data_IF_617558477715
#
_entry.id   IF_617558477715
#
_cell.length_a   1.000
_cell.length_b   1.000
_cell.length_c   1.000
_cell.angle_alpha   90.00
_cell.angle_beta   90.00
_cell.angle_gamma   90.00
#
_symmetry.space_group_name_H-M   'P 1'
#
loop_
_entity.id
_entity.type
_entity.pdbx_description
1 polymer ?
#
# COMPACT_ATOMS: atom_id res chain seq x y z
N UNK A 1 -8.70 -2.08 11.02
CA UNK A 1 -8.95 -0.89 10.73
C UNK A 1 -10.72 -1.35 10.20
N UNK A 2 -11.02 -1.99 8.98
CA UNK A 2 -11.58 -2.41 8.00
C UNK A 2 -13.25 -2.10 8.74
N UNK A 3 -13.23 -3.63 9.92
CA UNK A 3 -14.80 -4.15 11.03
C UNK A 3 -14.91 -2.57 11.69
N UNK A 4 -14.11 -1.68 12.00
CA UNK A 4 -14.39 -0.38 13.04
C UNK A 4 -15.36 0.18 11.99
N UNK A 5 -15.12 0.88 11.22
CA UNK A 5 -15.46 1.10 10.08
C UNK A 5 -17.27 1.09 10.31
N UNK A 6 -17.38 -0.06 9.64
CA UNK A 6 -18.69 -0.65 9.73
C UNK A 6 -20.13 -0.43 10.64
N UNK A 7 -19.04 -0.87 11.99
CA UNK A 7 -20.39 -0.85 13.06
C UNK A 7 -20.44 0.55 13.87
N UNK A 8 -19.51 1.69 13.08
CA UNK A 8 -19.80 3.25 13.72
C UNK A 8 -21.29 3.44 12.90
N UNK A 9 -21.69 3.16 11.82
CA UNK A 9 -23.05 3.85 11.74
C UNK A 9 -24.12 3.07 12.57
N UNK A 10 -23.66 1.81 12.91
CA UNK A 10 -24.87 1.02 13.22
C UNK A 10 -24.84 1.42 15.08
N UNK A 11 -23.62 1.83 15.54
CA UNK A 11 -23.85 2.63 16.86
C UNK A 11 -24.43 3.52 17.14
N UNK A 12 -24.07 4.61 16.08
CA UNK A 12 -25.10 5.78 15.99
C UNK A 12 -26.47 5.77 15.74
N UNK A 13 -26.96 4.44 15.24
CA UNK A 13 -28.26 4.48 14.61
C UNK A 13 -28.93 3.67 16.17
N UNK A 14 -27.97 3.02 16.94
CA UNK A 14 -28.63 2.46 17.99
C UNK A 14 -28.44 3.18 19.09
N UNK A 15 -28.32 4.03 18.96
CA UNK A 15 -27.48 5.64 20.21
C UNK A 15 -29.39 6.11 19.46
N UNK A 16 -29.28 6.39 18.59
CA UNK A 16 -30.81 7.20 18.33
C UNK A 16 -31.53 6.52 18.36
N UNK A 17 -31.78 5.23 18.68
CA UNK A 17 -33.10 4.07 18.92
C UNK A 17 -33.19 4.91 20.25
N UNK A 18 -32.44 4.84 21.58
CA UNK A 18 -32.50 4.80 22.70
C UNK A 18 -32.94 6.14 22.97
N UNK A 19 -32.91 7.24 22.42
CA UNK A 19 -33.31 8.68 22.44
C UNK A 19 -34.77 9.04 21.55
N UNK A 20 -35.50 7.79 21.18
CA UNK A 20 -36.42 7.95 20.32
C UNK A 20 -38.24 7.57 21.06
N UNK A 21 -38.69 8.85 21.18
CA UNK A 21 -39.50 8.99 21.60
C UNK A 21 -40.99 7.95 21.55
N UNK A 22 -40.97 6.83 20.34
CA UNK A 22 -41.39 5.71 19.88
C UNK A 22 -41.36 4.85 20.89
N UNK A 23 -40.18 4.67 21.16
CA UNK A 23 -39.58 2.82 21.94
C UNK A 23 -39.70 3.57 23.42
N UNK A 24 -39.57 4.73 24.04
CA UNK A 24 -39.88 4.95 25.05
C UNK A 24 -41.45 5.22 25.55
N UNK A 25 -42.25 4.74 26.60
CA UNK A 25 -43.69 5.21 26.78
C UNK A 25 -43.18 6.15 27.92
N UNK A 26 -44.28 6.21 29.54
CA UNK A 26 -44.33 7.43 29.94
C UNK A 26 -43.43 8.41 30.23
N UNK A 27 -44.18 9.41 30.31
CA UNK A 27 -42.85 10.91 30.64
C UNK A 27 -42.17 11.03 31.81
N UNK A 28 -41.92 10.22 32.67
CA UNK A 28 -41.38 9.91 33.56
C UNK A 28 -39.95 8.70 33.14
N UNK A 29 -40.45 8.06 32.08
CA UNK A 29 -39.24 7.10 31.55
C UNK A 29 -38.28 7.83 30.84
N UNK A 30 -39.14 8.53 29.80
CA UNK A 30 -38.43 9.51 29.08
C UNK A 30 -37.23 10.54 29.45
N UNK A 31 -37.48 11.55 30.79
CA UNK A 31 -36.33 12.13 31.51
C UNK A 31 -34.95 11.25 31.59
N UNK A 32 -35.65 9.95 32.18
CA UNK A 32 -34.19 9.25 33.21
C UNK A 32 -33.54 8.72 31.84
N UNK A 33 -34.41 8.29 30.93
CA UNK A 33 -32.85 7.60 29.40
C UNK A 33 -32.52 8.84 29.31
N UNK A 34 -33.07 9.87 28.52
CA UNK A 34 -32.15 11.02 28.29
C UNK A 34 -31.38 11.56 29.05
N UNK A 35 -31.23 11.43 30.31
CA UNK A 35 -30.70 11.58 31.33
C UNK A 35 -29.19 10.39 31.41
N UNK A 36 -29.38 9.10 31.40
CA UNK A 36 -28.70 7.81 30.85
C UNK A 36 -28.28 8.45 29.28
N UNK A 37 -28.58 8.82 28.00
CA UNK A 37 -27.76 8.96 27.16
C UNK A 37 -26.90 10.14 26.95
N UNK A 38 -27.19 11.15 28.27
CA UNK A 38 -26.17 12.37 28.77
C UNK A 38 -24.86 11.63 29.05
N UNK A 39 -25.15 10.68 30.21
CA UNK A 39 -24.39 10.50 31.11
C UNK A 39 -23.02 9.38 30.33
N UNK A 40 -23.59 8.51 29.48
CA UNK A 40 -23.11 7.79 28.57
C UNK A 40 -21.90 8.58 27.63
N UNK A 41 -22.68 8.98 27.21
CA UNK A 41 -22.22 10.25 25.98
C UNK A 41 -21.24 11.36 27.02
N UNK A 42 -21.49 11.73 27.89
CA UNK A 42 -19.96 12.24 29.19
C UNK A 42 -19.45 11.22 29.21
N UNK A 43 -19.17 9.95 29.59
CA UNK A 43 -18.38 9.43 29.95
C UNK A 43 -17.69 8.39 28.76
N UNK A 44 -17.94 8.45 27.72
CA UNK A 44 -17.60 8.51 26.37
C UNK A 44 -16.49 9.53 25.93
N UNK A 45 -17.32 10.68 26.06
CA UNK A 45 -16.32 11.56 25.74
C UNK A 45 -15.15 12.07 26.71
N UNK A 46 -14.89 11.48 27.66
CA UNK A 46 -13.87 11.76 28.75
C UNK A 46 -12.61 10.88 28.03
N UNK A 47 -12.82 9.49 27.47
CA UNK A 47 -11.90 8.76 26.28
C UNK A 47 -11.64 9.17 25.44
N UNK A 48 -12.77 9.74 24.38
CA UNK A 48 -12.84 10.08 23.00
C UNK A 48 -11.98 11.10 23.24
N UNK A 49 -11.79 12.25 23.89
CA UNK A 49 -11.01 13.31 24.29
C UNK A 49 -9.71 13.37 24.07
N UNK A 50 -9.49 12.35 25.37
CA UNK A 50 -7.83 11.78 25.41
C UNK A 50 -7.41 10.79 24.13
N UNK A 51 -8.28 9.92 23.77
CA UNK A 51 -7.64 9.43 22.38
C UNK A 51 -7.61 10.49 21.22
N UNK A 52 -8.83 11.28 21.09
CA UNK A 52 -8.31 12.71 20.26
C UNK A 52 -6.94 13.36 20.20
N UNK A 53 -6.81 13.71 21.54
CA UNK A 53 -5.71 14.52 22.04
C UNK A 53 -4.56 14.06 21.97
N UNK A 54 -4.58 11.85 22.08
CA UNK A 54 -3.19 11.92 21.55
C UNK A 54 -2.65 11.29 19.98
N UNK A 55 -4.27 11.06 18.97
CA UNK A 55 -3.96 11.34 17.74
C UNK A 55 -3.27 12.14 17.38
N UNK A 56 -3.81 13.76 17.64
CA UNK A 56 -3.16 14.99 17.20
C UNK A 56 -2.04 15.10 17.99
N UNK A 57 -1.69 14.73 18.92
CA UNK A 57 -0.37 15.00 19.58
C UNK A 57 0.54 14.11 18.26
N UNK A 58 0.09 13.57 17.14
CA UNK A 58 1.04 12.88 16.39
C UNK A 58 0.75 14.14 15.28
N UNK A 59 1.43 15.26 15.68
CA UNK A 59 1.45 16.65 14.47
C UNK A 59 3.12 16.24 14.04
N UNK A 60 2.93 15.21 13.15
CA UNK A 60 4.63 15.12 11.90
C UNK A 60 3.90 14.76 10.77
N UNK A 61 3.92 15.29 9.96
CA UNK A 61 4.02 14.75 8.49
C UNK A 61 4.50 13.54 8.22
N UNK A 62 4.15 12.14 7.72
CA UNK A 62 4.79 11.29 6.94
C UNK A 62 5.97 11.24 6.49
N UNK A 63 6.66 11.52 7.04
CA UNK A 63 8.50 11.89 7.08
C UNK A 63 9.05 10.55 6.77
N UNK A 64 9.33 10.20 5.34
CA UNK A 64 10.20 9.24 4.63
C UNK A 64 10.86 9.80 3.64
N UNK A 65 12.24 10.03 4.52
CA UNK A 65 13.73 10.94 3.99
C UNK A 65 14.00 10.44 2.57
N UNK A 66 13.76 8.54 2.21
CA UNK A 66 14.46 8.10 1.29
C UNK A 66 13.22 7.95 -0.29
N UNK A 67 11.61 8.36 0.40
CA UNK A 67 10.91 8.01 -0.38
C UNK A 67 10.43 9.44 -0.84
N UNK A 68 11.14 10.92 0.26
CA UNK A 68 10.96 12.26 -0.86
C UNK A 68 12.42 12.28 -1.74
N UNK A 69 13.72 11.76 -1.44
CA UNK A 69 14.40 11.75 -2.51
C UNK A 69 14.14 11.29 -3.57
N UNK A 70 14.01 9.34 -3.60
CA UNK A 70 13.53 8.97 -4.77
C UNK A 70 11.99 10.11 -5.72
N UNK A 71 11.35 10.69 -5.24
CA UNK A 71 10.12 10.91 -5.68
C UNK A 71 11.06 12.65 -6.28
N UNK A 72 12.02 13.63 -5.63
CA UNK A 72 12.64 14.36 -6.35
C UNK A 72 13.49 14.26 -7.20
N UNK A 73 14.25 13.24 -7.07
CA UNK A 73 14.73 12.55 -8.44
C UNK A 73 14.33 12.28 -9.66
N UNK A 74 13.22 11.66 -9.37
CA UNK A 74 12.45 11.34 -10.55
C UNK A 74 11.78 12.90 -11.14
N UNK A 75 11.67 13.55 -10.34
CA UNK A 75 10.70 15.10 -10.81
C UNK A 75 11.95 15.81 -11.78
N UNK A 76 13.45 15.09 -11.25
CA UNK A 76 14.40 16.34 -11.96
C UNK A 76 14.96 15.45 -13.10
N UNK A 77 15.01 14.27 -12.88
CA UNK A 77 16.12 13.14 -13.73
C UNK A 77 15.34 13.03 -14.68
N UNK A 78 13.64 12.80 -14.92
CA UNK A 78 13.20 12.28 -15.57
C UNK A 78 12.11 12.66 -16.37
N UNK A 79 11.49 12.22 -17.78
CA UNK A 79 10.80 13.16 -18.95
C UNK A 79 8.95 12.71 -18.13
N UNK A 80 7.92 13.71 -18.33
CA UNK A 80 6.60 13.72 -17.72
C UNK A 80 6.17 12.61 -18.16
N UNK A 81 6.23 12.14 -19.78
CA UNK A 81 5.76 10.96 -19.79
C UNK A 81 6.19 9.82 -19.52
N UNK A 82 7.45 9.44 -18.71
CA UNK A 82 8.30 8.60 -18.44
C UNK A 82 7.00 7.25 -17.64
N UNK A 83 7.16 6.33 -17.87
CA UNK A 83 6.26 4.65 -17.51
C UNK A 83 7.20 4.43 -16.12
N UNK A 84 6.36 3.80 -15.07
CA UNK A 84 6.89 3.28 -14.21
C UNK A 84 6.15 1.96 -13.66
N UNK A 85 7.10 0.94 -12.56
CA UNK A 85 6.55 0.30 -12.37
C UNK A 85 7.35 -0.59 -11.26
N UNK A 86 6.48 -1.16 -9.91
CA UNK A 86 6.96 -1.51 -8.35
C UNK A 86 6.00 -1.77 -7.72
N UNK A 87 6.63 -1.25 -6.71
CA UNK A 87 5.39 -1.89 -5.63
C UNK A 87 4.21 -0.94 -5.27
N UNK A 88 3.10 -1.45 -5.37
CA UNK A 88 1.97 -0.80 -5.23
C UNK A 88 1.78 0.44 -4.19
N UNK A 89 2.56 0.56 -3.33
CA UNK A 89 2.39 1.41 -2.27
C UNK A 89 3.31 2.93 -2.96
N UNK A 90 4.68 2.45 -3.42
CA UNK A 90 5.29 3.23 -4.06
C UNK A 90 5.41 4.11 -5.44
N UNK A 91 4.31 3.36 -6.13
CA UNK A 91 3.82 3.84 -7.36
C UNK A 91 2.92 4.56 -7.24
N UNK A 92 1.85 4.40 -6.27
CA UNK A 92 0.93 5.49 -5.74
C UNK A 92 1.15 6.75 -5.20
N UNK A 93 2.00 6.48 -4.53
CA UNK A 93 3.35 7.44 -4.57
C UNK A 93 3.84 8.24 -5.33
N UNK A 94 4.90 7.95 -6.19
CA UNK A 94 5.47 8.30 -7.52
C UNK A 94 3.84 9.29 -8.33
N UNK A 95 3.18 8.27 -8.58
CA UNK A 95 1.77 9.03 -9.00
C UNK A 95 1.46 10.48 -8.50
N UNK A 96 0.81 10.49 -7.47
CA UNK A 96 0.56 11.87 -6.68
C UNK A 96 1.60 12.84 -6.56
N UNK A 97 2.83 12.78 -6.53
CA UNK A 97 3.85 14.00 -5.55
C UNK A 97 4.54 14.12 -7.24
N UNK A 98 4.87 13.06 -8.76
CA UNK A 98 5.36 13.26 -9.40
C UNK A 98 4.27 13.25 -10.58
N UNK A 99 3.44 13.03 -10.77
CA UNK A 99 2.27 12.90 -12.08
C UNK A 99 2.94 12.07 -13.22
N UNK A 100 4.12 11.66 -12.75
CA UNK A 100 4.09 10.20 -13.73
C UNK A 100 3.05 9.44 -14.21
N UNK A 101 3.40 8.70 -15.41
CA UNK A 101 2.67 7.59 -15.42
C UNK A 101 2.62 6.07 -14.81
N UNK A 102 2.05 5.19 -13.98
CA UNK A 102 2.09 4.10 -13.62
C UNK A 102 1.54 3.26 -14.08
N UNK A 103 2.47 1.76 -14.15
CA UNK A 103 1.43 0.43 -14.92
C UNK A 103 0.41 0.14 -14.29
N UNK A 104 0.58 -0.72 -12.58
CA UNK A 104 0.25 -0.99 -11.77
C UNK A 104 0.07 -0.26 -10.44
N UNK A 105 -1.32 -0.24 -10.35
CA UNK A 105 -1.79 0.79 -9.06
C UNK A 105 -2.98 -0.50 -8.01
N UNK A 106 -3.68 -0.19 -6.99
CA UNK A 106 -4.14 -0.89 -5.98
C UNK A 106 -5.39 -1.29 -6.29
N UNK A 107 -6.04 -1.51 -6.99
CA UNK A 107 -6.94 -1.66 -7.03
C UNK A 107 -7.32 -3.15 -7.55
N UNK A 108 -7.62 -3.96 -6.64
CA UNK A 108 -8.23 -5.29 -6.64
C UNK A 108 -9.35 -5.47 -7.22
N UNK A 109 -10.14 -4.76 -7.50
CA UNK A 109 -11.49 -4.67 -7.83
C UNK A 109 -11.65 -5.03 -9.43
N UNK A 110 -11.02 -4.76 -10.01
CA UNK A 110 -10.51 -4.80 -11.91
C UNK A 110 -9.52 -6.33 -11.79
N UNK A 111 -9.85 -6.76 -12.86
CA UNK A 111 -9.13 -8.24 -13.11
C UNK A 111 -8.34 -8.00 -13.90
N UNK A 112 -8.02 -6.78 -15.28
CA UNK A 112 -7.47 -6.69 -15.90
C UNK A 112 -6.32 -5.38 -14.84
N UNK A 113 -6.57 -5.11 -14.42
CA UNK A 113 -5.11 -4.62 -13.23
C UNK A 113 -4.75 -5.71 -12.22
N UNK A 114 -5.48 -6.30 -11.79
CA UNK A 114 -4.57 -7.44 -11.30
C UNK A 114 -3.43 -8.32 -11.83
N UNK A 115 -3.95 -8.65 -13.04
CA UNK A 115 -3.54 -9.54 -14.44
C UNK A 115 -1.80 -8.66 -14.79
N UNK A 116 -2.04 -7.54 -14.60
CA UNK A 116 -0.92 -6.18 -14.75
C UNK A 116 -0.31 -6.19 -13.94
N UNK A 117 -0.50 -6.06 -12.69
CA UNK A 117 0.16 -6.28 -11.33
C UNK A 117 1.08 -7.54 -11.04
N UNK A 118 0.34 -8.72 -11.46
CA UNK A 118 0.95 -10.15 -11.72
C UNK A 118 1.99 -9.83 -12.73
N UNK A 119 2.05 -9.33 -13.70
CA UNK A 119 2.93 -9.26 -14.60
C UNK A 119 4.61 -8.45 -13.79
N UNK A 120 3.82 -7.32 -13.59
CA UNK A 120 4.66 -6.49 -13.12
C UNK A 120 5.67 -7.25 -11.83
N UNK A 121 4.76 -7.67 -11.15
CA UNK A 121 5.41 -8.44 -9.62
C UNK A 121 6.39 -9.99 -10.00
N UNK A 122 6.25 -10.30 -11.30
CA UNK A 122 7.30 -10.78 -11.20
C UNK A 122 8.63 -10.86 -11.23
N UNK A 123 8.75 -9.86 -11.34
CA UNK A 123 10.45 -9.53 -10.87
C UNK A 123 10.93 -10.11 -9.10
N UNK A 124 9.85 -10.35 -8.66
CA UNK A 124 9.79 -11.28 -7.42
C UNK A 124 9.91 -12.94 -7.34
N UNK A 125 9.52 -13.17 -8.38
CA UNK A 125 9.84 -14.43 -9.13
C UNK A 125 11.24 -14.80 -9.18
N UNK A 126 11.38 -16.64 -9.39
CA UNK A 126 12.97 -16.79 -9.84
C UNK A 126 12.97 -16.90 -11.69
N UNK A 127 12.05 -16.30 -12.40
CA UNK A 127 12.65 -16.01 -13.62
C UNK A 127 13.80 -15.24 -13.74
N UNK A 128 13.99 -15.39 -15.27
CA UNK A 128 15.39 -14.97 -15.88
C UNK A 128 15.13 -13.33 -16.34
N UNK A 129 16.16 -12.50 -15.83
CA UNK A 129 16.34 -11.30 -16.20
C UNK A 129 15.57 -10.83 -17.41
N UNK A 130 16.22 -11.06 -18.47
CA UNK A 130 15.69 -11.00 -19.59
C UNK A 130 14.38 -10.97 -20.40
N UNK A 131 13.51 -12.65 -19.69
CA UNK A 131 11.91 -12.32 -19.44
C UNK A 131 11.31 -11.95 -19.00
N UNK A 132 11.76 -11.28 -17.86
CA UNK A 132 10.88 -10.08 -17.15
C UNK A 132 11.52 -8.51 -17.43
N UNK A 133 12.30 -8.51 -18.22
CA UNK A 133 12.47 -7.27 -18.92
C UNK A 133 11.29 -7.41 -20.25
N UNK A 134 11.35 -8.39 -20.97
CA UNK A 134 10.27 -8.58 -21.95
C UNK A 134 9.15 -8.27 -21.81
N UNK A 135 8.90 -9.08 -20.49
CA UNK A 135 7.46 -8.49 -20.06
C UNK A 135 7.21 -7.35 -19.37
N UNK A 136 7.91 -6.43 -19.19
CA UNK A 136 8.10 -4.64 -18.61
C UNK A 136 7.81 -3.97 -19.88
N UNK A 137 8.56 -4.38 -21.29
CA UNK A 137 8.64 -3.49 -22.37
C UNK A 137 7.60 -3.89 -23.01
N UNK A 138 6.89 -4.55 -23.14
CA UNK A 138 5.44 -5.16 -23.59
C UNK A 138 4.81 -4.36 -23.00
N UNK A 139 4.47 -4.06 -21.55
CA UNK A 139 4.03 -2.83 -21.10
C UNK A 139 4.01 -1.47 -21.14
N UNK A 140 5.10 -1.10 -21.52
CA UNK A 140 5.48 0.07 -22.00
C UNK A 140 5.83 1.08 -20.83
N UNK A 141 7.12 0.12 -20.29
CA UNK A 141 7.86 0.77 -19.12
C UNK A 141 8.99 0.86 -19.10
N UNK A 142 9.06 1.89 -18.99
CA UNK A 142 10.55 3.02 -19.06
C UNK A 142 11.60 2.54 -17.65
N UNK A 143 10.97 2.27 -16.49
CA UNK A 143 11.63 2.74 -15.06
C UNK A 143 11.32 1.26 -14.28
N UNK A 144 12.01 0.71 -13.63
CA UNK A 144 11.16 -0.45 -12.84
C UNK A 144 11.94 0.30 -10.92
N UNK A 145 10.99 0.19 -10.29
CA UNK A 145 11.72 0.71 -8.96
C UNK A 145 11.74 -0.71 -8.09
N UNK A 146 12.37 -0.90 -7.58
CA UNK A 146 13.03 -2.36 -6.50
C UNK A 146 12.94 -1.60 -5.37
N UNK A 147 12.35 -1.97 -4.45
CA UNK A 147 12.81 -2.01 -2.76
C UNK A 147 13.21 -3.17 -1.53
N UNK A 148 14.32 -2.77 -1.21
CA UNK A 148 14.78 -3.69 -0.48
C UNK A 148 14.01 -4.44 0.58
N UNK A 149 13.28 -4.61 1.05
CA UNK A 149 12.28 -4.71 2.20
C UNK A 149 11.62 -5.47 1.29
N UNK A 150 10.87 -5.79 -0.09
CA UNK A 150 10.54 -6.53 -1.00
C UNK A 150 11.70 -7.80 -1.47
N UNK A 151 12.75 -7.25 -1.72
CA UNK A 151 13.83 -8.15 -2.15
C UNK A 151 14.96 -9.29 -1.33
N UNK A 152 14.52 -8.86 -0.23
CA UNK A 152 15.79 -9.58 0.82
C UNK A 152 15.14 -9.49 2.47
N UNK A 153 13.96 -9.44 2.50
CA UNK A 153 13.51 -9.28 3.73
C UNK A 153 12.89 -10.80 4.47
N UNK A 154 13.73 -11.19 5.31
CA UNK A 154 13.27 -12.88 5.65
C UNK A 154 12.16 -13.04 6.05
N UNK A 155 11.46 -13.95 5.75
CA UNK A 155 9.77 -14.53 6.11
C UNK A 155 10.19 -15.85 6.49
N UNK A 156 8.96 -16.27 7.31
CA UNK A 156 9.04 -18.02 7.63
C UNK A 156 9.21 -18.59 6.43
N UNK A 157 9.74 -19.67 6.70
CA UNK A 157 9.17 -20.67 5.34
C UNK A 157 8.05 -21.21 4.58
N UNK A 158 7.49 -20.83 3.44
CA UNK A 158 6.45 -20.89 3.02
C UNK A 158 5.54 -19.23 2.94
N UNK A 159 6.45 -18.26 3.30
CA UNK A 159 5.70 -17.05 3.52
C UNK A 159 6.45 -16.20 2.62
N UNK A 160 7.18 -16.45 1.63
CA UNK A 160 8.45 -15.53 1.32
C UNK A 160 7.33 -15.49 -0.21
N UNK A 161 7.60 -14.19 -1.12
CA UNK A 161 7.22 -13.97 -2.66
C UNK A 161 7.86 -14.73 -3.61
N UNK A 162 9.23 -15.49 -3.52
CA UNK A 162 9.16 -16.45 -4.15
C UNK A 162 8.53 -17.60 -4.23
N UNK A 163 8.71 -18.04 -3.02
CA UNK A 163 7.71 -19.28 -2.64
C UNK A 163 6.24 -19.42 -3.16
N UNK A 164 5.63 -18.24 -3.24
CA UNK A 164 4.28 -17.83 -3.54
C UNK A 164 4.03 -18.20 -5.24
N UNK A 165 5.15 -17.28 -6.07
CA UNK A 165 6.26 -17.87 -7.16
C UNK A 165 5.96 -18.82 -8.20
N UNK A 166 6.71 -20.05 -6.41
CA UNK A 166 7.21 -21.47 -6.94
C UNK A 166 5.69 -22.38 -7.20
N UNK A 167 4.68 -21.67 -6.37
CA UNK A 167 3.59 -22.13 -7.07
C UNK A 167 2.95 -21.88 -8.50
N UNK A 168 3.03 -20.68 -8.73
CA UNK A 168 2.50 -20.31 -10.26
C UNK A 168 3.86 -20.58 -11.21
N UNK A 169 4.76 -21.08 -10.67
CA UNK A 169 5.58 -20.88 -12.54
C UNK A 169 6.57 -22.15 -11.42
N UNK A 170 6.54 -23.51 -11.38
CA UNK A 170 6.95 -24.24 -10.40
C UNK A 170 8.16 -24.80 -11.81
N UNK A 171 8.54 -24.63 -12.80
CA UNK A 171 9.44 -24.34 -13.68
C UNK A 171 11.07 -23.96 -13.44
N UNK A 172 10.97 -22.39 -12.52
CA UNK A 172 12.03 -21.63 -12.03
C UNK A 172 11.96 -22.16 -10.46
N UNK A 173 11.62 -22.94 -9.71
CA UNK A 173 11.61 -23.21 -8.80
C UNK A 173 13.15 -23.62 -7.81
N UNK A 174 13.43 -23.59 -7.45
CA UNK A 174 14.95 -23.57 -7.11
C UNK A 174 15.84 -23.09 -7.53
N UNK A 175 15.66 -22.43 -8.29
CA UNK A 175 16.79 -20.50 -9.38
C UNK A 175 16.90 -19.57 -8.10
N UNK A 176 17.99 -18.85 -8.50
CA UNK A 176 17.90 -17.48 -7.68
C UNK A 176 16.76 -16.57 -7.33
N UNK A 177 16.30 -15.87 -6.69
CA UNK A 177 14.98 -15.02 -6.73
C UNK A 177 15.37 -13.52 -7.36
N UNK A 178 15.13 -13.27 -8.56
CA UNK A 178 15.56 -12.01 -9.54
C UNK A 178 15.93 -10.56 -9.08
N UNK A 179 14.58 -10.68 -8.08
CA UNK A 179 15.09 -9.32 -6.77
C UNK A 179 16.06 -8.86 -6.45
N UNK A 180 16.26 -10.36 -5.79
CA UNK A 180 17.73 -9.72 -4.85
C UNK A 180 18.80 -10.59 -5.62
N UNK A 181 18.51 -10.73 -6.70
CA UNK A 181 20.13 -10.68 -8.33
C UNK A 181 20.01 -9.26 -8.60
N UNK A 182 19.17 -8.74 -8.76
CA UNK A 182 19.12 -7.29 -9.33
C UNK A 182 19.74 -6.55 -8.62
N UNK A 183 19.48 -6.69 -7.62
CA UNK A 183 19.62 -5.68 -6.23
C UNK A 183 21.27 -5.34 -6.76
N UNK A 184 21.91 -6.76 -6.46
CA UNK A 184 23.33 -6.96 -6.69
C UNK A 184 23.86 -6.89 -7.97
N UNK A 185 23.21 -7.08 -8.83
CA UNK A 185 23.75 -7.02 -10.09
C UNK A 185 22.71 -7.31 -11.45
N UNK A 186 22.13 -6.01 -11.82
CA UNK A 186 21.29 -5.76 -12.76
C UNK A 186 21.87 -6.31 -14.20
N UNK A 187 23.20 -5.76 -14.39
CA UNK A 187 23.08 -5.53 -15.83
C UNK A 187 23.54 -7.11 -16.29
N UNK A 188 23.51 -7.51 -17.56
CA UNK A 188 22.94 -6.48 -19.04
C UNK A 188 21.70 -5.97 -18.87
N UNK A 189 20.74 -6.49 -18.24
CA UNK A 189 19.11 -6.70 -18.57
C UNK A 189 18.65 -4.91 -18.36
N UNK A 190 19.38 -4.98 -17.26
CA UNK A 190 18.60 -3.69 -16.41
C UNK A 190 19.91 -2.36 -16.24
N UNK A 191 19.86 -1.33 -16.11
CA UNK A 191 20.38 -0.20 -16.15
C UNK A 191 20.61 0.54 -15.11
N UNK A 192 20.67 0.59 -13.57
CA UNK A 192 20.48 1.38 -12.56
C UNK A 192 21.09 2.98 -12.95
N UNK A 193 19.75 3.68 -12.77
CA UNK A 193 19.90 4.90 -12.84
C UNK A 193 19.72 6.07 -11.30
N UNK A 194 19.28 5.45 -9.91
CA UNK A 194 19.49 5.79 -8.96
C UNK A 194 19.45 4.70 -7.76
N UNK A 195 19.70 5.12 -6.93
CA UNK A 195 19.54 4.11 -5.39
C UNK A 195 19.89 5.44 -4.43
N UNK A 196 19.03 4.45 -3.34
CA UNK A 196 19.39 5.39 -1.85
C UNK A 196 19.17 3.71 -0.92
N UNK A 197 19.74 4.31 0.64
CA UNK A 197 18.84 2.89 1.32
C UNK A 197 17.69 2.05 1.36
N UNK A 198 16.93 1.76 0.22
CA UNK A 198 15.08 1.53 0.31
C UNK A 198 15.19 1.42 -0.53
N UNK A 199 15.40 2.33 -2.03
CA UNK A 199 15.44 1.95 -3.19
C UNK A 199 16.03 2.15 -4.42
N UNK A 200 15.91 1.28 -5.64
CA UNK A 200 16.63 0.58 -6.38
C UNK A 200 15.88 1.48 -7.98
N UNK A 201 16.29 2.01 -8.64
CA UNK A 201 15.55 2.53 -9.50
C UNK A 201 16.71 1.89 -11.12
N UNK A 202 15.50 1.05 -11.82
CA UNK A 202 16.18 0.30 -12.99
C UNK A 202 16.02 0.75 -14.26
N UNK A 203 16.66 1.43 -14.80
CA UNK A 203 16.15 1.74 -16.51
C UNK A 203 15.95 0.68 -17.15
N UNK A 204 14.51 0.42 -18.37
CA UNK A 204 14.35 -0.76 -18.65
C UNK A 204 14.20 -0.41 -20.54
N UNK A 205 15.71 -0.46 -20.75
CA UNK A 205 16.26 -0.40 -22.22
C UNK A 205 16.18 -1.55 -22.91
#
# INVERSE_FOLDING_TARGET
MRLKLFLTPHLCLMASLLCSKKTLGEPRRKWLAHGLALVTVALMSVQGTSNIHAQWANVGEFSNVEQEDLVTWIKSHTPEDAVFAGAMPTMASIKLSTGRAIVNHPHYEDAGLRARTKKVYSVYSRKGAAEVKGILQEMGVDYLVLEDSWCTRRTKPGCSLPEIWDLIDPENKGKTPLCSHLYNHPYPHFSPVFSNDVYTLLMVD
#
